data_IF_189194711482
#
_entry.id   IF_189194711482
#
_cell.length_a   1.000
_cell.length_b   1.000
_cell.length_c   1.000
_cell.angle_alpha   90.00
_cell.angle_beta   90.00
_cell.angle_gamma   90.00
#
_symmetry.space_group_name_H-M   'P 1'
#
loop_
_entity.id
_entity.type
_entity.pdbx_description
1 polymer ?
#
# COMPACT_ATOMS: atom_id res chain seq x y z
N UNK A 1 -21.45 -12.96 29.63
CA UNK A 1 -20.34 -13.95 29.72
C UNK A 1 -19.68 -12.63 29.51
N UNK A 2 -18.16 -12.92 29.90
CA UNK A 2 -17.32 -11.98 30.02
C UNK A 2 -16.06 -12.66 29.23
N UNK A 3 -15.56 -11.26 28.64
CA UNK A 3 -14.63 -11.61 27.52
C UNK A 3 -13.10 -11.41 27.79
N UNK A 4 -12.64 -12.80 28.47
CA UNK A 4 -11.46 -13.04 28.87
C UNK A 4 -10.65 -12.45 27.77
N UNK A 5 -9.71 -11.03 27.64
CA UNK A 5 -8.43 -10.55 26.95
C UNK A 5 -7.62 -11.64 26.73
N UNK A 6 -7.55 -12.28 25.56
CA UNK A 6 -6.17 -12.66 25.35
C UNK A 6 -5.03 -11.93 25.04
N UNK A 7 -4.26 -11.85 26.23
CA UNK A 7 -2.76 -11.14 26.11
C UNK A 7 -1.90 -11.66 25.30
N UNK A 8 -2.00 -10.57 24.26
CA UNK A 8 -1.43 -11.12 22.99
C UNK A 8 0.59 -11.31 23.41
N UNK A 9 0.58 -11.88 23.25
CA UNK A 9 2.12 -12.74 23.28
C UNK A 9 3.23 -12.23 22.81
N UNK A 10 4.11 -11.07 23.38
CA UNK A 10 4.94 -10.02 23.20
C UNK A 10 6.07 -11.08 21.94
N UNK A 11 6.04 -11.19 20.62
CA UNK A 11 7.00 -11.84 20.18
C UNK A 11 8.27 -11.13 20.37
N UNK A 12 9.12 -12.04 20.63
CA UNK A 12 11.04 -11.54 21.25
C UNK A 12 11.00 -10.28 20.28
N UNK A 13 11.31 -9.28 20.61
CA UNK A 13 12.45 -8.52 19.58
C UNK A 13 13.85 -9.27 19.24
N UNK A 14 13.31 -9.85 17.77
CA UNK A 14 14.49 -10.10 16.95
C UNK A 14 15.05 -9.35 16.81
N UNK A 15 16.75 -9.52 16.74
CA UNK A 15 17.61 -8.25 16.83
C UNK A 15 17.45 -8.48 15.50
N UNK A 16 17.33 -7.21 15.18
CA UNK A 16 17.90 -6.88 13.56
C UNK A 16 18.93 -6.90 13.56
N UNK A 17 20.00 -6.86 14.55
CA UNK A 17 21.18 -6.44 14.21
C UNK A 17 22.34 -7.63 13.40
N UNK A 18 21.81 -8.77 13.40
CA UNK A 18 23.02 -9.69 13.13
C UNK A 18 22.59 -10.74 11.75
N UNK A 19 21.36 -9.99 11.10
CA UNK A 19 21.32 -11.39 9.49
C UNK A 19 21.40 -10.20 8.08
N UNK A 20 21.78 -10.78 7.47
CA UNK A 20 22.67 -10.08 6.28
C UNK A 20 22.00 -11.00 5.28
N UNK A 21 21.52 -10.30 3.96
CA UNK A 21 20.99 -10.96 3.18
C UNK A 21 22.00 -10.42 2.07
N UNK A 22 22.42 -11.15 0.66
CA UNK A 22 22.60 -11.28 -0.49
C UNK A 22 22.08 -10.19 -1.31
N UNK A 23 22.56 -8.54 -1.74
CA UNK A 23 22.28 -7.98 -2.20
C UNK A 23 21.16 -8.31 -3.39
N UNK A 24 20.11 -8.04 -4.12
CA UNK A 24 19.20 -7.94 -4.79
C UNK A 24 19.25 -6.82 -5.95
N UNK A 25 19.63 -6.95 -7.06
CA UNK A 25 19.26 -5.86 -8.61
C UNK A 25 17.56 -5.82 -8.36
N UNK A 26 17.27 -4.39 -8.09
CA UNK A 26 16.00 -4.01 -8.06
C UNK A 26 15.79 -3.39 -9.31
N UNK A 27 14.65 -4.29 -10.55
CA UNK A 27 15.24 -3.59 -12.09
C UNK A 27 13.86 -2.05 -11.99
N UNK A 28 13.44 -1.43 -10.98
CA UNK A 28 12.27 -0.22 -10.15
C UNK A 28 12.62 -0.38 -9.06
N UNK A 29 12.20 0.76 -8.97
CA UNK A 29 11.12 0.98 -7.39
C UNK A 29 10.66 -0.18 -6.72
N UNK A 30 11.34 -0.61 -5.18
CA UNK A 30 10.25 -1.84 -4.66
C UNK A 30 9.87 -1.23 -3.27
N UNK A 31 9.26 -1.03 -2.60
CA UNK A 31 8.53 0.32 -1.38
C UNK A 31 7.91 -1.61 -0.69
N UNK A 32 8.59 -1.55 0.51
CA UNK A 32 7.56 -2.34 1.95
C UNK A 32 6.32 -1.90 2.51
N UNK A 33 4.79 -2.38 1.99
CA UNK A 33 3.99 -1.59 1.89
C UNK A 33 3.93 -1.59 4.33
N UNK A 34 2.91 -0.80 4.59
CA UNK A 34 2.94 -0.94 6.22
C UNK A 34 1.93 -2.33 6.38
N UNK A 35 0.85 -2.36 5.81
CA UNK A 35 0.13 -3.58 5.95
C UNK A 35 1.03 -5.11 6.11
N UNK A 36 1.83 -4.73 5.11
CA UNK A 36 3.05 -6.25 5.38
C UNK A 36 3.45 -6.81 6.45
N UNK A 37 3.98 -5.65 7.10
CA UNK A 37 4.66 -5.88 8.55
C UNK A 37 4.13 -4.66 9.01
N UNK A 38 2.30 -5.16 9.76
CA UNK A 38 1.70 -4.30 10.73
C UNK A 38 2.32 -4.90 12.63
N UNK A 39 3.42 -5.51 12.86
CA UNK A 39 3.64 -6.00 13.63
C UNK A 39 4.43 -5.15 14.06
N UNK A 40 5.12 -4.51 13.12
CA UNK A 40 6.42 -3.26 13.21
C UNK A 40 5.74 -2.18 13.55
N UNK A 41 6.29 -1.30 14.30
CA UNK A 41 6.11 -0.09 14.23
C UNK A 41 6.64 1.23 13.05
N UNK A 42 6.50 2.22 12.70
CA UNK A 42 6.75 2.54 11.67
C UNK A 42 8.34 3.07 11.68
N UNK A 43 8.96 3.10 12.83
CA UNK A 43 10.63 3.34 13.10
C UNK A 43 11.11 1.70 12.45
N UNK A 44 10.70 0.93 13.18
CA UNK A 44 11.22 -0.58 12.75
C UNK A 44 10.69 -0.71 11.52
N UNK A 45 9.89 -0.47 10.70
CA UNK A 45 9.25 -0.45 9.84
C UNK A 45 10.80 -0.09 8.50
N UNK A 46 10.82 1.19 8.88
CA UNK A 46 12.11 1.36 7.77
C UNK A 46 13.60 0.78 7.78
N UNK A 47 13.86 0.53 9.06
CA UNK A 47 14.70 -0.80 9.44
C UNK A 47 14.83 -1.69 8.50
N UNK A 48 13.52 -2.97 8.28
CA UNK A 48 13.43 -3.76 8.44
C UNK A 48 13.39 -3.81 6.70
N UNK A 49 13.20 -2.79 6.05
CA UNK A 49 12.81 -2.22 4.58
C UNK A 49 14.35 -2.46 4.48
N UNK A 50 15.19 -1.80 5.29
CA UNK A 50 16.61 -1.72 4.68
C UNK A 50 17.26 -2.84 4.23
N UNK A 51 17.24 -3.28 5.51
CA UNK A 51 17.97 -4.34 6.13
C UNK A 51 17.72 -5.95 5.16
N UNK A 52 15.84 -5.95 4.80
CA UNK A 52 15.28 -6.83 3.57
C UNK A 52 15.82 -6.54 1.93
N UNK A 53 16.35 -5.29 2.04
CA UNK A 53 16.78 -5.11 1.03
C UNK A 53 15.54 -4.14 0.22
N UNK A 54 15.13 -3.73 0.12
CA UNK A 54 14.12 -2.76 -0.47
C UNK A 54 14.22 -1.39 -0.57
N UNK A 55 14.42 -0.87 -1.64
CA UNK A 55 14.66 0.70 -2.11
C UNK A 55 13.78 1.89 -1.48
N UNK A 56 12.19 1.13 -1.07
CA UNK A 56 11.36 2.34 -0.62
C UNK A 56 10.62 1.88 0.86
N UNK A 57 9.62 2.20 1.15
CA UNK A 57 8.51 2.03 1.94
C UNK A 57 7.60 2.68 2.13
N UNK A 58 6.55 2.12 2.16
CA UNK A 58 5.18 2.51 2.41
C UNK A 58 4.63 3.28 3.96
N UNK A 59 4.87 4.12 4.56
CA UNK A 59 4.54 4.69 6.16
C UNK A 59 2.63 4.84 6.14
N UNK A 60 2.52 3.89 6.78
CA UNK A 60 0.30 4.35 7.66
C UNK A 60 0.64 5.70 8.42
N UNK A 61 0.39 6.36 8.24
CA UNK A 61 0.43 7.63 9.07
C UNK A 61 -1.27 7.87 9.80
N UNK A 62 -1.91 7.32 9.90
CA UNK A 62 -3.24 6.90 10.32
C UNK A 62 -3.94 5.30 10.16
N UNK A 63 -4.12 4.94 10.78
CA UNK A 63 -4.86 4.05 11.47
C UNK A 63 -5.82 3.37 9.58
N UNK A 64 -5.88 2.34 9.09
CA UNK A 64 -7.10 1.93 8.29
C UNK A 64 -8.25 1.37 9.18
N UNK A 65 -7.91 1.16 10.12
CA UNK A 65 -9.54 0.48 10.73
C UNK A 65 -9.29 1.02 13.03
N UNK A 66 -10.08 1.20 13.48
CA UNK A 66 -10.22 1.48 14.49
C UNK A 66 -9.64 0.55 15.81
N UNK A 67 -9.13 -0.69 15.25
CA UNK A 67 -8.82 -1.93 16.12
C UNK A 67 -6.91 -1.65 16.12
N UNK A 68 -6.60 -0.74 14.87
CA UNK A 68 -4.84 -0.68 14.29
C UNK A 68 -3.97 -0.42 15.61
N UNK A 69 -3.03 -0.07 15.70
CA UNK A 69 -2.59 0.72 16.93
C UNK A 69 -2.29 2.36 15.93
N UNK A 70 -2.78 3.10 16.37
CA UNK A 70 -2.78 4.57 16.37
C UNK A 70 -1.22 4.72 16.85
N UNK A 71 0.09 5.62 16.09
CA UNK A 71 1.01 5.80 15.85
C UNK A 71 1.34 7.24 16.28
N UNK A 72 1.77 8.13 16.31
CA UNK A 72 1.75 9.46 16.70
C UNK A 72 2.73 10.30 15.22
N UNK A 73 2.00 10.13 14.43
CA UNK A 73 3.20 9.74 12.71
C UNK A 73 2.44 11.36 12.12
N UNK A 74 1.79 12.57 13.12
CA UNK A 74 1.21 13.97 12.27
C UNK A 74 1.79 14.63 12.74
N UNK A 75 2.26 15.51 12.04
CA UNK A 75 3.50 16.55 12.31
C UNK A 75 4.98 16.72 12.79
N UNK A 76 5.46 17.73 14.01
CA UNK A 76 6.78 17.45 14.07
C UNK A 76 6.91 16.61 16.31
N UNK A 77 6.83 14.99 15.89
CA UNK A 77 6.89 14.68 16.55
C UNK A 77 8.00 13.27 16.98
N UNK A 78 8.29 13.04 18.12
CA UNK A 78 9.55 11.92 18.46
C UNK A 78 9.34 11.13 17.51
N UNK A 79 8.44 10.08 17.25
CA UNK A 79 8.57 9.22 16.14
C UNK A 79 8.44 9.17 14.81
N UNK A 80 8.57 10.84 14.21
CA UNK A 80 8.34 11.41 12.66
C UNK A 80 9.92 11.77 13.09
N UNK A 81 10.69 12.32 13.64
CA UNK A 81 12.03 12.78 13.59
C UNK A 81 12.55 11.21 13.78
N UNK A 82 12.59 9.66 14.33
CA UNK A 82 13.26 9.09 14.58
C UNK A 82 12.99 8.46 13.37
N UNK A 83 12.07 8.15 12.80
CA UNK A 83 11.65 7.96 11.36
C UNK A 83 12.39 8.52 10.17
N UNK A 84 12.58 9.75 10.27
CA UNK A 84 13.54 10.91 9.34
C UNK A 84 15.26 10.34 9.78
N UNK A 85 15.41 10.29 10.66
CA UNK A 85 16.71 9.81 11.34
C UNK A 85 17.06 8.52 10.71
N UNK A 86 16.33 7.40 10.89
CA UNK A 86 16.53 6.14 10.37
C UNK A 86 15.95 5.82 8.62
N UNK A 87 15.53 6.87 7.95
CA UNK A 87 15.43 6.81 6.17
C UNK A 87 16.92 7.66 5.76
N UNK A 88 17.45 8.73 6.69
CA UNK A 88 18.79 9.14 6.51
C UNK A 88 19.88 8.04 6.30
N UNK A 89 19.82 7.12 7.76
CA UNK A 89 20.90 6.51 8.09
C UNK A 89 21.09 5.11 7.06
N UNK A 90 19.32 4.91 6.43
CA UNK A 90 19.61 3.50 5.43
C UNK A 90 19.51 3.79 4.42
N UNK A 91 19.27 5.34 3.87
CA UNK A 91 19.02 5.33 2.39
C UNK A 91 17.67 4.97 1.68
N UNK A 92 16.95 4.34 2.53
CA UNK A 92 15.78 4.02 2.06
C UNK A 92 14.58 5.18 2.18
N UNK A 93 13.60 5.79 0.87
CA UNK A 93 12.91 6.42 0.61
C UNK A 93 11.34 6.17 1.03
N UNK A 94 10.75 6.68 1.28
CA UNK A 94 9.18 6.80 1.21
C UNK A 94 8.72 7.08 -0.21
N UNK A 95 7.94 5.79 -0.62
CA UNK A 95 6.78 5.87 -1.63
C UNK A 95 5.56 6.67 -1.31
N UNK A 96 4.89 6.08 -0.71
CA UNK A 96 3.72 6.57 -0.62
C UNK A 96 3.33 6.62 1.11
N UNK A 97 2.47 7.09 1.71
CA UNK A 97 1.89 7.30 2.56
C UNK A 97 0.37 6.88 2.67
N UNK A 98 -0.38 6.10 3.86
CA UNK A 98 -1.65 5.59 3.53
C UNK A 98 -2.22 6.25 5.11
N UNK A 99 -3.60 5.82 5.29
CA UNK A 99 -4.55 5.65 4.46
C UNK A 99 -5.45 7.25 4.65
N UNK A 100 -6.07 7.81 3.14
CA UNK A 100 -6.79 8.60 3.16
C UNK A 100 -8.49 8.14 2.86
N UNK A 101 -9.21 8.04 3.91
CA UNK A 101 -10.28 7.62 3.33
C UNK A 101 -11.43 8.93 2.99
N UNK A 102 -12.00 8.76 1.78
CA UNK A 102 -13.03 9.64 0.95
C UNK A 102 -14.45 9.14 1.67
N UNK A 103 -14.49 9.66 2.58
CA UNK A 103 -16.19 9.73 3.28
C UNK A 103 -17.19 10.47 3.58
N UNK A 104 -18.88 10.61 3.32
CA UNK A 104 -19.75 11.58 3.90
C UNK A 104 -18.91 13.16 4.02
N UNK A 105 -18.38 12.80 5.21
CA UNK A 105 -18.00 13.88 6.09
C UNK A 105 -16.43 14.50 5.88
N UNK A 106 -15.79 13.66 4.93
CA UNK A 106 -14.47 14.21 4.64
C UNK A 106 -14.60 15.84 4.10
N UNK A 107 -13.67 16.24 4.70
CA UNK A 107 -13.33 17.68 5.02
C UNK A 107 -11.94 18.05 4.58
N UNK A 108 -11.43 18.75 3.04
CA UNK A 108 -10.20 18.55 2.24
C UNK A 108 -9.36 19.34 2.82
N UNK A 109 -9.48 20.37 3.78
CA UNK A 109 -8.37 21.12 4.30
C UNK A 109 -7.82 20.34 5.74
N UNK A 110 -8.76 19.49 6.52
CA UNK A 110 -8.45 18.86 7.48
C UNK A 110 -6.57 18.02 7.37
N UNK A 111 -6.80 17.73 5.69
CA UNK A 111 -5.52 16.20 5.20
C UNK A 111 -4.35 17.32 5.21
N UNK A 112 -4.32 18.69 5.33
CA UNK A 112 -3.40 19.36 5.20
C UNK A 112 -2.00 18.86 6.11
N UNK A 113 -2.59 18.60 7.15
CA UNK A 113 -1.01 18.37 8.22
C UNK A 113 -0.88 16.71 7.81
N UNK A 114 -1.40 15.98 7.21
CA UNK A 114 -1.53 14.74 6.76
C UNK A 114 -0.22 14.65 5.24
N UNK A 115 -0.97 15.75 4.76
CA UNK A 115 0.37 16.19 3.50
C UNK A 115 1.54 16.82 3.67
N UNK A 116 1.55 17.50 4.61
CA UNK A 116 2.98 18.33 5.23
C UNK A 116 3.60 16.92 5.91
N UNK A 117 3.42 16.16 6.10
CA UNK A 117 4.05 15.11 7.28
C UNK A 117 4.41 14.09 5.72
N UNK A 118 3.72 13.98 5.55
CA UNK A 118 4.02 13.22 4.10
C UNK A 118 5.28 13.75 3.41
N UNK A 119 4.94 14.99 2.84
CA UNK A 119 6.41 15.64 2.51
C UNK A 119 7.66 15.91 2.85
N UNK A 120 7.42 15.92 4.39
CA UNK A 120 8.46 16.02 5.23
C UNK A 120 9.16 14.56 5.07
N UNK A 121 8.27 13.76 5.11
CA UNK A 121 8.84 12.30 4.97
C UNK A 121 9.53 11.98 3.31
N UNK A 122 9.22 13.06 2.63
CA UNK A 122 9.80 12.77 1.15
C UNK A 122 8.95 11.86 0.37
N UNK A 123 7.55 11.35 1.08
CA UNK A 123 6.69 10.38 0.05
C UNK A 123 6.30 11.74 -1.20
N UNK A 124 5.96 10.62 -1.98
CA UNK A 124 5.21 10.85 -3.26
C UNK A 124 3.99 11.04 -4.00
N UNK A 125 3.84 9.66 -3.21
CA UNK A 125 2.47 9.11 -3.33
C UNK A 125 1.56 9.03 -2.16
N UNK A 126 0.35 9.05 -2.07
CA UNK A 126 -0.97 8.80 -1.16
C UNK A 126 -1.77 7.51 -1.65
N UNK A 127 -1.62 6.51 -0.77
CA UNK A 127 -3.21 5.70 -0.87
C UNK A 127 -4.26 6.15 -1.01
N UNK A 128 -5.29 6.46 -1.64
CA UNK A 128 -6.61 6.81 -1.21
C UNK A 128 -7.76 5.84 -1.07
N UNK A 129 -8.85 5.41 -0.79
CA UNK A 129 -9.92 5.00 -0.90
C UNK A 129 -11.29 5.29 -0.81
N UNK A 130 -12.27 5.11 -2.10
CA UNK A 130 -13.56 5.53 -1.70
C UNK A 130 -14.67 5.02 -1.23
N UNK A 131 -15.10 5.94 0.01
CA UNK A 131 -16.10 4.91 1.10
C UNK A 131 -16.88 6.07 0.73
N UNK A 132 -17.65 7.33 -0.05
CA UNK A 132 -18.71 7.71 0.09
C UNK A 132 -19.79 7.61 -1.19
N UNK A 133 -20.62 7.20 -0.89
CA UNK A 133 -21.63 6.44 -1.87
C UNK A 133 -22.19 7.36 -2.74
N UNK A 134 -21.99 8.65 -2.79
CA UNK A 134 -22.39 9.51 -3.32
C UNK A 134 -21.09 10.05 -4.27
N UNK A 135 -21.47 9.64 -5.27
CA UNK A 135 -19.98 9.44 -6.54
C UNK A 135 -19.33 11.33 -6.96
N UNK A 136 -20.31 12.19 -6.68
CA UNK A 136 -20.57 13.21 -7.23
C UNK A 136 -19.33 14.11 -5.84
N UNK A 137 -19.94 14.34 -4.79
CA UNK A 137 -19.66 14.29 -3.28
C UNK A 137 -17.95 13.86 -3.49
N UNK A 138 -18.10 12.32 -3.84
CA UNK A 138 -16.82 12.03 -3.69
C UNK A 138 -15.80 12.54 -4.94
N UNK A 139 -16.02 12.64 -5.78
CA UNK A 139 -15.14 12.98 -6.79
C UNK A 139 -14.67 14.72 -6.88
N UNK A 140 -15.30 15.92 -6.20
CA UNK A 140 -15.41 17.05 -5.58
C UNK A 140 -14.66 16.72 -4.66
N UNK A 141 -14.63 16.37 -3.39
CA UNK A 141 -13.75 16.08 -2.77
C UNK A 141 -12.43 15.55 -2.63
N UNK A 142 -12.45 14.74 -3.30
CA UNK A 142 -11.29 13.68 -3.99
C UNK A 142 -10.79 15.22 -4.82
N UNK A 143 -11.24 16.19 -5.71
CA UNK A 143 -10.43 17.04 -6.49
C UNK A 143 -10.09 18.02 -5.72
N UNK A 144 -10.56 18.77 -4.69
CA UNK A 144 -10.10 19.49 -3.76
C UNK A 144 -8.98 18.72 -2.93
N UNK A 145 -8.87 17.55 -2.35
CA UNK A 145 -7.91 17.21 -1.61
C UNK A 145 -6.50 16.99 -2.78
N UNK A 146 -6.88 17.12 -4.28
CA UNK A 146 -5.73 16.70 -4.93
C UNK A 146 -5.20 18.61 -5.15
N UNK A 147 -5.81 19.60 -5.09
CA UNK A 147 -5.70 20.85 -5.24
C UNK A 147 -4.81 21.36 -3.57
N UNK A 148 -5.28 20.50 -2.79
CA UNK A 148 -4.29 20.80 -1.48
C UNK A 148 -3.31 20.08 -1.35
N UNK A 149 -3.08 19.12 -2.19
CA UNK A 149 -1.67 18.15 -1.72
C UNK A 149 -0.50 18.45 -3.12
N UNK A 150 -1.32 19.11 -4.14
CA UNK A 150 -0.19 19.35 -4.97
C UNK A 150 0.80 20.05 -4.80
N UNK A 151 0.90 21.34 -4.10
CA UNK A 151 2.38 21.92 -3.58
C UNK A 151 3.02 21.52 -2.64
N UNK A 152 2.89 20.33 -2.08
CA UNK A 152 3.65 19.30 -1.26
C UNK A 152 4.10 18.23 -2.21
N UNK A 153 3.81 18.21 -3.68
CA UNK A 153 4.36 17.33 -4.73
C UNK A 153 4.11 15.61 -4.62
N UNK A 154 2.99 15.81 -3.88
CA UNK A 154 2.02 14.53 -3.65
C UNK A 154 0.73 14.30 -4.79
N UNK A 155 1.00 13.35 -5.16
CA UNK A 155 0.00 11.99 -5.93
C UNK A 155 -1.34 11.47 -5.46
N UNK A 156 -2.39 11.63 -5.41
CA UNK A 156 -3.64 11.22 -5.04
C UNK A 156 -3.87 10.20 -5.84
N UNK A 157 -3.58 8.12 -4.93
CA UNK A 157 -3.91 7.46 -6.24
C UNK A 157 -5.57 6.47 -5.23
N UNK A 158 -6.27 6.82 -5.38
CA UNK A 158 -7.66 5.70 -5.18
C UNK A 158 -7.39 4.59 -5.78
N UNK A 159 -7.53 3.25 -4.74
CA UNK A 159 -7.62 2.17 -4.34
C UNK A 159 -8.97 1.57 -4.86
N UNK A 160 -8.82 0.95 -6.01
CA UNK A 160 -10.60 -0.35 -6.40
C UNK A 160 -10.24 -0.97 -5.56
N UNK A 161 -11.48 -1.01 -4.52
CA UNK A 161 -11.70 -2.44 -3.83
C UNK A 161 -13.22 -2.97 -3.67
N UNK A 162 -13.23 -4.46 -4.00
CA UNK A 162 -14.66 -4.82 -3.81
C UNK A 162 -16.03 -4.64 -2.94
N UNK A 163 -15.35 -4.15 -1.90
CA UNK A 163 -16.15 -3.33 -0.76
C UNK A 163 -16.27 -1.73 -0.95
N UNK A 164 -15.91 -0.95 -1.62
CA UNK A 164 -15.63 0.54 -1.31
C UNK A 164 -17.07 0.80 -2.49
N UNK A 165 -16.94 2.28 -2.19
CA UNK A 165 -17.80 3.06 -4.02
C UNK A 165 -17.38 2.94 -4.68
N UNK A 166 -15.92 2.78 -5.14
CA UNK A 166 -15.43 2.84 -5.73
C UNK A 166 -14.67 1.17 -5.83
N UNK A 167 -15.09 0.44 -7.07
CA UNK A 167 -15.18 -1.04 -6.43
C UNK A 167 -14.19 -1.85 -7.74
N UNK A 168 -14.20 -1.01 -9.12
CA UNK A 168 -13.56 -1.76 -10.36
C UNK A 168 -12.74 -0.65 -10.75
N UNK A 169 -11.45 -0.98 -11.62
CA UNK A 169 -10.28 -0.15 -11.98
C UNK A 169 -11.35 0.72 -12.90
N UNK A 170 -12.66 0.26 -13.93
CA UNK A 170 -13.33 0.71 -14.42
C UNK A 170 -14.11 2.29 -14.23
N UNK A 171 -14.58 1.99 -12.91
CA UNK A 171 -15.42 3.33 -12.10
C UNK A 171 -14.10 3.83 -11.90
N UNK A 172 -12.76 4.05 -11.21
CA UNK A 172 -11.92 4.40 -10.58
C UNK A 172 -11.44 5.53 -12.04
N UNK A 173 -11.55 4.94 -12.99
CA UNK A 173 -11.23 5.66 -14.83
C UNK A 173 -12.29 6.50 -14.90
N UNK A 174 -13.54 6.33 -14.56
CA UNK A 174 -14.77 7.84 -14.38
C UNK A 174 -14.34 8.87 -13.58
N UNK A 175 -13.92 8.42 -12.48
CA UNK A 175 -13.56 9.34 -11.34
C UNK A 175 -12.35 10.42 -12.00
N UNK A 176 -10.98 9.16 -12.79
CA UNK A 176 -10.28 10.33 -13.34
C UNK A 176 -10.59 11.19 -14.65
N UNK A 177 -11.92 10.95 -15.06
CA UNK A 177 -11.92 11.49 -16.46
C UNK A 177 -12.34 12.77 -15.92
N UNK A 178 -13.81 12.81 -14.62
CA UNK A 178 -14.30 14.07 -13.91
C UNK A 178 -13.58 14.72 -13.18
N UNK A 179 -12.64 14.17 -12.06
CA UNK A 179 -11.93 15.38 -11.34
C UNK A 179 -10.24 15.61 -12.03
N UNK A 180 -10.15 15.17 -13.36
CA UNK A 180 -9.22 15.78 -14.10
C UNK A 180 -8.01 16.75 -13.48
N UNK A 181 -7.31 16.65 -12.10
CA UNK A 181 -6.07 16.91 -12.02
C UNK A 181 -5.14 15.85 -12.31
N UNK A 182 -3.80 16.53 -12.61
CA UNK A 182 -2.47 16.34 -12.83
C UNK A 182 -2.08 15.32 -11.62
N UNK A 183 -2.25 15.27 -10.61
CA UNK A 183 -2.14 14.08 -9.58
C UNK A 183 -2.77 13.94 -8.69
N UNK A 184 -4.24 13.25 -9.66
CA UNK A 184 -5.19 12.59 -9.37
C UNK A 184 -4.79 10.93 -9.93
N UNK A 185 -4.69 9.73 -9.68
CA UNK A 185 -4.16 8.47 -10.41
C UNK A 185 -5.04 7.25 -9.24
N UNK A 186 -4.86 6.52 -9.93
CA UNK A 186 -5.94 4.64 -9.70
C UNK A 186 -4.39 4.40 -9.30
N UNK A 187 -4.82 3.37 -7.96
CA UNK A 187 -3.57 2.18 -7.62
C UNK A 187 -4.57 1.09 -7.83
N UNK A 188 -3.31 0.16 -8.53
CA UNK A 188 -4.19 -1.09 -9.33
C UNK A 188 -3.08 -2.25 -7.91
N UNK A 189 -4.32 -3.01 -7.40
CA UNK A 189 -3.56 -4.06 -6.46
C UNK A 189 -4.11 -4.92 -7.20
N UNK A 190 -3.16 -6.70 -7.30
CA UNK A 190 -4.08 -8.06 -7.62
C UNK A 190 -5.51 -8.73 -7.24
N UNK A 191 -4.83 -8.34 -5.62
CA UNK A 191 -6.54 -9.09 -4.73
C UNK A 191 -7.45 -8.37 -5.23
N UNK A 192 -7.43 -6.81 -5.37
CA UNK A 192 -8.33 -6.21 -5.62
C UNK A 192 -8.70 -6.45 -6.84
N UNK A 193 -8.06 -5.92 -7.74
CA UNK A 193 -8.25 -6.61 -9.29
C UNK A 193 -9.38 -7.19 -10.29
N UNK A 194 -8.12 -8.73 -9.31
CA UNK A 194 -9.00 -9.98 -9.96
C UNK A 194 -10.57 -10.29 -8.83
N UNK A 195 -10.27 -10.40 -7.78
CA UNK A 195 -11.75 -10.07 -6.71
C UNK A 195 -12.98 -9.40 -7.38
N UNK A 196 -12.70 -8.04 -7.99
CA UNK A 196 -13.35 -7.82 -8.54
C UNK A 196 -13.80 -7.82 -10.28
N UNK A 197 -12.98 -9.11 -10.60
CA UNK A 197 -13.26 -9.26 -12.16
C UNK A 197 -13.27 -8.10 -12.95
N UNK A 198 -12.14 -7.34 -12.78
CA UNK A 198 -11.43 -6.40 -14.09
C UNK A 198 -11.01 -7.21 -14.73
N UNK A 199 -10.55 -6.46 -15.74
CA UNK A 199 -10.27 -7.21 -17.02
C UNK A 199 -8.71 -6.18 -17.46
N UNK A 200 -7.89 -6.71 -17.98
CA UNK A 200 -6.44 -6.10 -18.33
C UNK A 200 -7.00 -4.74 -18.96
N UNK A 201 -7.96 -5.00 -20.06
CA UNK A 201 -9.06 -3.47 -20.52
C UNK A 201 -9.11 -2.81 -19.95
N UNK A 202 -9.72 -2.97 -18.87
CA UNK A 202 -9.64 -1.92 -17.62
C UNK A 202 -8.68 -0.75 -17.41
N UNK A 203 -7.21 -1.12 -17.17
CA UNK A 203 -6.16 -0.65 -17.56
C UNK A 203 -6.10 -0.05 -18.22
N UNK A 204 -6.02 -0.60 -19.48
CA UNK A 204 -5.21 0.62 -20.75
C UNK A 204 -6.48 1.25 -21.24
N UNK A 205 -7.49 1.19 -20.57
CA UNK A 205 -8.82 2.39 -21.03
C UNK A 205 -8.36 3.42 -20.24
N UNK A 206 -7.72 3.43 -18.96
CA UNK A 206 -7.80 4.31 -17.99
C UNK A 206 -7.09 5.86 -18.65
N UNK A 207 -7.53 6.89 -17.89
CA UNK A 207 -6.85 8.18 -18.85
C UNK A 207 -5.33 8.11 -18.95
N UNK A 208 -4.72 8.47 -20.32
CA UNK A 208 -3.56 9.24 -20.01
C UNK A 208 -3.19 9.80 -18.38
N UNK A 209 -1.87 8.58 -18.01
CA UNK A 209 -1.01 9.64 -16.88
C UNK A 209 -1.95 8.58 -15.29
N UNK A 210 -2.86 8.15 -15.38
CA UNK A 210 -3.34 8.09 -14.26
C UNK A 210 -3.05 7.02 -13.18
N UNK A 211 -2.17 6.25 -13.81
CA UNK A 211 -1.16 4.92 -12.85
C UNK A 211 0.56 5.52 -12.94
N UNK A 212 0.67 5.41 -11.49
CA UNK A 212 1.81 6.33 -10.43
C UNK A 212 2.61 5.07 -10.29
N UNK A 213 1.37 4.09 -9.37
CA UNK A 213 2.57 2.78 -8.75
C UNK A 213 1.38 2.09 -8.81
N UNK A 214 1.79 0.80 -8.15
CA UNK A 214 1.30 -0.17 -8.07
C UNK A 214 1.54 -1.11 -6.61
N UNK A 215 0.38 -1.94 -6.20
CA UNK A 215 0.67 -3.07 -5.39
C UNK A 215 0.84 -4.20 -5.63
N UNK A 216 1.84 -5.21 -5.11
CA UNK A 216 1.61 -6.80 -6.15
C UNK A 216 1.72 -7.27 -4.52
N UNK A 217 0.69 -8.38 -4.38
CA UNK A 217 0.41 -9.36 -3.91
C UNK A 217 0.37 -10.69 -4.30
N UNK A 218 -0.49 -11.88 -3.82
CA UNK A 218 -0.74 -12.94 -4.89
C UNK A 218 -2.00 -13.89 -4.33
N UNK A 219 -2.86 -14.45 -4.86
CA UNK A 219 -3.92 -14.74 -4.23
C UNK A 219 -4.17 -16.24 -4.76
N UNK A 220 -5.13 -16.39 -3.65
CA UNK A 220 -5.65 -18.27 -4.08
C UNK A 220 -6.42 -18.17 -5.21
N UNK A 221 -6.72 -19.11 -6.05
CA UNK A 221 -6.94 -19.59 -7.12
C UNK A 221 -8.74 -19.79 -6.97
N UNK A 222 -9.34 -20.27 -5.63
CA UNK A 222 -10.49 -20.29 -5.00
C UNK A 222 -11.11 -19.21 -4.79
N UNK A 223 -12.22 -18.76 -5.43
CA UNK A 223 -13.17 -17.38 -5.41
C UNK A 223 -13.61 -17.31 -3.61
N UNK A 224 -13.49 -16.46 -2.96
CA UNK A 224 -14.57 -16.15 -1.41
C UNK A 224 -15.44 -16.35 -2.29
N UNK A 225 -16.58 -17.30 -0.92
CA UNK A 225 -17.86 -17.48 -0.90
C UNK A 225 -18.73 -15.99 -1.06
N UNK A 226 -18.08 -14.98 -0.45
CA UNK A 226 -19.04 -13.61 0.07
C UNK A 226 -18.10 -12.88 0.25
N UNK A 227 -18.68 -11.30 0.55
CA UNK A 227 -17.61 -10.28 0.84
C UNK A 227 -17.14 -10.38 1.94
N UNK A 228 -17.10 -10.84 3.00
CA UNK A 228 -16.72 -11.03 4.31
C UNK A 228 -15.51 -11.87 4.26
N UNK A 229 -15.37 -12.85 3.29
CA UNK A 229 -14.43 -13.88 2.72
C UNK A 229 -13.59 -13.34 2.28
N UNK A 230 -13.82 -12.35 1.13
CA UNK A 230 -12.65 -11.36 0.36
C UNK A 230 -12.22 -10.30 1.08
N UNK A 231 -13.08 -9.69 1.89
CA UNK A 231 -12.35 -8.86 2.86
C UNK A 231 -11.61 -9.20 3.84
N UNK A 232 -11.78 -10.86 4.66
CA UNK A 232 -10.56 -11.73 5.09
C UNK A 232 -9.46 -11.82 4.64
N UNK A 233 -9.65 -12.11 3.23
CA UNK A 233 -8.30 -12.77 2.27
C UNK A 233 -7.61 -11.32 2.01
N UNK A 234 -8.25 -10.21 1.69
CA UNK A 234 -7.62 -9.09 1.46
C UNK A 234 -6.62 -8.58 2.72
N UNK A 235 -6.68 -8.96 3.89
CA UNK A 235 -6.14 -7.92 4.68
C UNK A 235 -5.83 -9.13 6.13
N UNK A 236 -5.88 -10.70 5.59
CA UNK A 236 -5.25 -11.72 6.75
C UNK A 236 -4.44 -13.00 5.65
N UNK A 237 -4.73 -13.10 4.84
CA UNK A 237 -4.34 -14.30 3.84
C UNK A 237 -4.41 -13.81 2.66
N UNK A 238 -3.42 -12.85 2.37
CA UNK A 238 -2.74 -12.73 0.43
C UNK A 238 -1.34 -13.10 0.87
N UNK A 239 -1.05 -13.82 -0.02
CA UNK A 239 0.12 -14.57 -0.87
C UNK A 239 1.00 -14.30 -1.42
N UNK A 240 2.23 -14.88 -1.26
CA UNK A 240 3.83 -14.16 -1.43
C UNK A 240 3.38 -13.40 -2.99
N UNK A 241 4.46 -12.70 -3.60
CA UNK A 241 3.84 -12.66 -5.56
C UNK A 241 4.77 -13.79 -6.33
N UNK A 242 4.07 -14.22 -6.91
CA UNK A 242 4.12 -15.81 -7.99
C UNK A 242 4.17 -16.71 -7.16
N UNK A 243 3.66 -16.91 -5.55
CA UNK A 243 2.99 -17.97 -5.02
C UNK A 243 1.38 -18.59 -5.30
N UNK A 244 0.64 -17.46 -5.67
CA UNK A 244 -0.79 -18.25 -5.86
C UNK A 244 -1.33 -18.22 -7.55
N UNK A 245 -2.32 -17.55 -7.85
CA UNK A 245 -3.32 -17.61 -8.97
C UNK A 245 -3.12 -16.49 -9.55
N UNK A 246 -2.78 -15.46 -9.63
CA UNK A 246 -2.82 -14.23 -10.31
C UNK A 246 -2.13 -14.74 -11.16
N UNK A 247 -2.01 -14.17 -12.41
CA UNK A 247 -0.77 -13.96 -13.76
C UNK A 247 -0.41 -12.40 -13.50
N UNK A 248 1.05 -12.57 -12.75
CA UNK A 248 1.21 -11.03 -11.97
C UNK A 248 2.55 -10.96 -13.54
N UNK A 249 3.15 -11.66 -14.00
CA UNK A 249 4.12 -11.25 -15.52
C UNK A 249 3.04 -10.69 -16.23
N UNK A 250 1.49 -10.80 -16.72
CA UNK A 250 0.86 -10.45 -17.86
C UNK A 250 0.07 -9.41 -16.97
N UNK A 251 0.04 -9.07 -15.53
CA UNK A 251 -0.35 -8.14 -15.64
C UNK A 251 0.40 -6.56 -15.54
N UNK A 252 1.67 -7.35 -15.10
CA UNK A 252 2.81 -6.62 -15.04
C UNK A 252 3.07 -5.22 -16.23
N UNK A 253 2.53 -6.47 -17.23
CA UNK A 253 3.12 -5.91 -18.59
C UNK A 253 2.20 -4.15 -18.87
N UNK A 254 0.86 -4.37 -18.46
CA UNK A 254 -0.09 -3.07 -18.20
C UNK A 254 0.14 -2.11 -17.40
N UNK A 255 0.94 -2.79 -16.18
CA UNK A 255 1.96 -1.21 -15.59
C UNK A 255 3.18 -1.16 -15.22
N UNK A 256 3.98 -1.42 -16.54
CA UNK A 256 5.02 -1.31 -17.11
C UNK A 256 5.76 -0.28 -16.50
N UNK A 257 7.18 -0.28 -15.75
CA UNK A 257 7.92 0.73 -14.86
C UNK A 257 7.15 1.54 -14.09
N UNK A 258 6.10 1.15 -13.66
CA UNK A 258 5.56 2.07 -12.36
C UNK A 258 6.35 1.22 -11.02
N UNK A 259 6.51 1.82 -10.39
CA UNK A 259 7.00 1.65 -8.82
C UNK A 259 5.83 0.70 -8.18
N UNK A 260 6.47 -0.58 -7.15
CA UNK A 260 6.04 -1.37 -6.92
C UNK A 260 5.83 -1.18 -5.46
N UNK A 261 4.78 -0.84 -4.62
CA UNK A 261 4.63 -1.45 -3.02
C UNK A 261 4.13 -2.90 -3.04
N UNK A 262 4.88 -3.57 -2.21
CA UNK A 262 4.39 -5.30 -2.04
C UNK A 262 3.57 -4.96 -0.74
N UNK A 263 2.49 -5.05 -0.49
CA UNK A 263 1.10 -5.36 0.21
C UNK A 263 0.69 -6.91 0.49
N UNK A 264 1.61 -7.89 0.78
CA UNK A 264 1.58 -9.13 1.06
C UNK A 264 1.22 -9.51 2.74
N UNK A 265 -0.02 -9.03 3.18
CA UNK A 265 -0.32 -8.90 4.64
C UNK A 265 -0.65 -10.96 4.88
N UNK A 266 -0.04 -11.16 5.66
CA UNK A 266 -0.87 -13.01 5.62
C UNK A 266 -0.44 -13.20 7.78
N UNK A 267 -1.47 -13.60 8.34
CA UNK A 267 -1.52 -13.64 9.69
C UNK A 267 -0.55 -15.24 9.92
N UNK A 268 -0.95 -16.06 9.32
CA UNK A 268 -0.31 -17.52 9.80
C UNK A 268 1.47 -17.13 9.52
N UNK A 269 1.87 -16.40 8.21
CA UNK A 269 2.98 -15.93 7.91
C UNK A 269 4.00 -15.01 8.98
N UNK A 270 2.95 -14.56 9.75
CA UNK A 270 3.12 -13.23 10.83
C UNK A 270 3.15 -13.89 12.11
N UNK A 271 2.75 -15.44 12.35
CA UNK A 271 3.07 -15.77 13.38
C UNK A 271 4.68 -16.81 13.35
N UNK A 272 4.59 -17.59 12.22
CA UNK A 272 5.47 -18.54 11.57
C UNK A 272 7.16 -17.66 11.37
N UNK A 273 7.00 -16.47 11.32
CA UNK A 273 8.58 -15.80 10.80
C UNK A 273 8.05 -14.72 11.08
N UNK A 274 9.94 -14.12 11.34
CA UNK A 274 9.89 -12.90 12.00
C UNK A 274 9.49 -11.76 10.97
N UNK A 275 9.47 -10.39 11.14
CA UNK A 275 8.89 -9.64 10.20
C UNK A 275 10.02 -9.13 9.02
N UNK A 276 11.04 -9.28 9.30
CA UNK A 276 12.65 -9.68 8.35
C UNK A 276 12.08 -10.24 7.41
N UNK A 277 12.51 -11.85 7.73
CA UNK A 277 12.64 -12.79 7.02
C UNK A 277 11.23 -12.87 5.77
N UNK A 278 10.02 -12.50 6.29
CA UNK A 278 8.93 -12.35 5.68
C UNK A 278 8.77 -11.32 4.33
N UNK A 279 9.28 -10.36 5.15
CA UNK A 279 9.79 -8.96 4.27
C UNK A 279 10.82 -9.41 3.09
N UNK A 280 11.89 -9.92 3.87
CA UNK A 280 12.87 -10.64 2.64
C UNK A 280 12.58 -11.58 1.51
N UNK A 281 11.51 -12.61 1.99
CA UNK A 281 10.64 -13.39 1.13
C UNK A 281 9.95 -13.09 -0.02
N UNK A 282 9.43 -12.15 0.71
CA UNK A 282 8.12 -11.22 -0.66
C UNK A 282 9.20 -10.74 -1.57
N UNK A 283 10.30 -9.86 -1.31
CA UNK A 283 11.22 -9.44 -2.07
C UNK A 283 11.80 -10.26 -2.95
N UNK A 284 12.18 -11.33 -2.70
CA UNK A 284 12.84 -12.29 -3.58
C UNK A 284 11.61 -12.84 -4.30
N UNK A 285 10.50 -13.10 -3.93
CA UNK A 285 9.56 -14.00 -4.81
C UNK A 285 9.28 -12.98 -5.45
N UNK A 286 9.17 -11.31 -5.69
CA UNK A 286 8.54 -10.01 -6.25
C UNK A 286 9.62 -9.96 -7.64
N UNK A 287 11.29 -10.50 -7.28
CA UNK A 287 12.07 -10.32 -8.20
C UNK A 287 11.99 -11.56 -8.89
N UNK A 288 11.79 -12.67 -8.72
CA UNK A 288 11.08 -13.81 -9.47
C UNK A 288 10.11 -13.30 -10.84
N UNK A 289 9.66 -12.98 -10.22
CA UNK A 289 8.32 -12.51 -11.17
C UNK A 289 8.71 -11.32 -12.00
N UNK A 290 9.24 -10.32 -11.66
CA UNK A 290 9.91 -9.30 -12.67
C UNK A 290 10.87 -9.81 -13.18
N UNK A 291 11.83 -11.11 -13.14
CA UNK A 291 12.67 -11.50 -14.08
C UNK A 291 11.44 -12.61 -14.93
N UNK A 292 10.22 -13.19 -14.62
CA UNK A 292 9.83 -13.74 -15.35
C UNK A 292 8.82 -12.95 -16.53
N UNK A 293 8.59 -11.83 -16.11
CA UNK A 293 8.05 -10.59 -17.22
C UNK A 293 9.29 -10.08 -17.63
N UNK A 294 9.98 -10.57 -17.88
CA UNK A 294 11.48 -9.87 -18.49
C UNK A 294 11.79 -8.59 -18.18
N UNK A 295 11.89 -8.13 -17.22
CA UNK A 295 12.59 -6.98 -16.47
C UNK A 295 13.52 -7.52 -15.36
N UNK A 296 14.74 -7.00 -15.79
CA UNK A 296 15.87 -7.46 -14.75
C UNK A 296 17.02 -6.41 -14.87
#
# INVERSE_FOLDING_TARGET
MTFVGRAQAKVPAVSLKDKQFPELKLPRPISLAALTVLDLNPTNQVLCAAKAGYSHVGIRLVPATPTETQYDMIGDTPMIREVEANLKSTGVKVLDIEILRLKPDTRAINWKPFFETGARLGATQVLCVGNDNDIHRLEDNFAELCEIAHPFGLTLNIEPMPWCSISTVAQGGEVMKHVNRPNAGILVDPIHFYRAKNTYADIDNLPKGSLHYCQMCDLTAAMPKDMDGILYQARNFRLSPGTGAADLPQLLKHLKGLPISIEACNAELAIAMSPLDRARMYLEDMVAVLNAAGEH
#
